data_IF_702563473305
#
_entry.id   IF_702563473305
#
_cell.length_a   1.000
_cell.length_b   1.000
_cell.length_c   1.000
_cell.angle_alpha   90.00
_cell.angle_beta   90.00
_cell.angle_gamma   90.00
#
_symmetry.space_group_name_H-M   'P 1'
#
loop_
_entity.id
_entity.type
_entity.pdbx_description
1 polymer ?
#
# COMPACT_ATOMS: atom_id res chain seq x y z
N UNK A 1 -31.99 2.04 -5.93
CA UNK A 1 -31.90 0.44 -5.30
C UNK A 1 -30.09 0.44 -5.10
N UNK A 2 -29.55 -0.24 -3.35
CA UNK A 2 -28.48 -0.33 -2.82
C UNK A 2 -27.69 -1.16 -3.48
N UNK A 3 -26.61 -0.72 -4.55
CA UNK A 3 -25.62 -1.95 -4.70
C UNK A 3 -24.62 -2.61 -3.47
N UNK A 4 -24.42 -4.00 -4.26
CA UNK A 4 -24.19 -4.85 -3.31
C UNK A 4 -22.55 -5.74 -3.29
N UNK A 5 -21.44 -5.27 -2.88
CA UNK A 5 -20.29 -5.95 -3.17
C UNK A 5 -19.14 -5.91 -2.39
N UNK A 6 -17.97 -6.66 -2.18
CA UNK A 6 -17.49 -7.28 -1.08
C UNK A 6 -16.37 -5.36 -1.24
N UNK A 7 -15.64 -5.75 0.13
CA UNK A 7 -14.97 -4.78 0.54
C UNK A 7 -13.68 -4.39 -0.67
N UNK A 8 -12.96 -5.66 -1.07
CA UNK A 8 -11.75 -6.01 -2.00
C UNK A 8 -12.25 -5.14 -3.37
N UNK A 9 -13.47 -5.48 -3.86
CA UNK A 9 -14.37 -4.82 -4.98
C UNK A 9 -14.49 -2.81 -4.55
N UNK A 10 -15.38 -3.08 -3.63
CA UNK A 10 -15.39 -1.58 -3.51
C UNK A 10 -13.79 -0.48 -3.51
N UNK A 11 -12.47 -0.97 -3.17
CA UNK A 11 -11.46 -0.39 -3.21
C UNK A 11 -10.90 -0.62 -4.83
N UNK A 12 -11.30 -1.04 -5.31
CA UNK A 12 -10.98 -1.48 -6.99
C UNK A 12 -12.09 -0.37 -7.75
N UNK A 13 -12.77 -0.31 -6.77
CA UNK A 13 -14.20 0.82 -7.74
C UNK A 13 -13.88 2.38 -7.49
N UNK A 14 -13.28 2.71 -6.26
CA UNK A 14 -12.98 3.88 -5.99
C UNK A 14 -11.53 4.31 -6.92
N UNK A 15 -10.62 3.23 -7.00
CA UNK A 15 -9.34 3.39 -8.01
C UNK A 15 -10.62 3.63 -9.27
N UNK A 16 -10.89 2.86 -10.10
CA UNK A 16 -11.48 2.80 -11.36
C UNK A 16 -12.35 4.59 -11.67
N UNK A 17 -12.99 4.81 -10.46
CA UNK A 17 -13.77 6.42 -10.59
C UNK A 17 -13.00 7.24 -10.16
N UNK A 18 -11.31 7.20 -9.53
CA UNK A 18 -10.67 8.16 -9.89
C UNK A 18 -9.52 7.99 -11.00
N UNK A 19 -9.28 6.92 -11.95
CA UNK A 19 -8.72 6.99 -13.31
C UNK A 19 -9.62 7.66 -14.21
N UNK A 20 -11.46 7.63 -13.69
CA UNK A 20 -12.42 7.95 -14.52
C UNK A 20 -12.15 9.64 -14.46
N UNK A 21 -12.11 9.77 -13.42
CA UNK A 21 -12.07 11.12 -12.98
C UNK A 21 -10.84 11.93 -13.44
N UNK A 22 -9.77 11.40 -13.45
CA UNK A 22 -8.68 12.07 -14.55
C UNK A 22 -8.45 12.32 -15.68
N UNK A 23 -9.14 11.28 -16.48
CA UNK A 23 -9.03 11.24 -17.68
C UNK A 23 -10.56 12.01 -18.12
N UNK A 24 -11.34 12.60 -17.72
CA UNK A 24 -12.27 14.07 -17.53
C UNK A 24 -11.98 15.33 -17.48
N UNK A 25 -11.27 15.12 -16.41
CA UNK A 25 -10.45 16.69 -16.16
C UNK A 25 -9.01 16.58 -17.31
N UNK A 26 -8.44 15.87 -18.36
CA UNK A 26 -7.82 16.09 -19.06
C UNK A 26 -8.81 16.42 -20.63
N UNK A 27 -10.03 15.95 -20.33
CA UNK A 27 -10.71 16.05 -21.50
C UNK A 27 -11.15 17.76 -21.16
N UNK A 28 -11.66 18.02 -20.21
CA UNK A 28 -12.45 19.05 -19.73
C UNK A 28 -10.80 20.34 -19.34
N UNK A 29 -9.63 19.92 -19.21
CA UNK A 29 -8.68 20.95 -19.79
C UNK A 29 -8.25 20.98 -21.17
N UNK A 30 -8.45 19.93 -22.56
CA UNK A 30 -7.93 20.38 -23.88
C UNK A 30 -10.10 20.91 -23.97
N UNK A 31 -10.96 20.48 -23.79
CA UNK A 31 -12.17 21.68 -24.16
C UNK A 31 -12.38 23.08 -23.81
N UNK A 32 -11.59 23.43 -22.47
CA UNK A 32 -11.30 25.08 -22.17
C UNK A 32 -10.33 25.82 -23.31
N UNK A 33 -9.74 25.12 -23.83
CA UNK A 33 -9.12 26.12 -24.50
C UNK A 33 -9.80 27.16 -25.35
N UNK A 34 -9.42 28.11 -25.63
CA UNK A 34 -10.13 28.93 -26.29
C UNK A 34 -9.96 28.58 -27.79
N UNK A 35 -11.34 28.76 -28.47
CA UNK A 35 -11.31 28.60 -30.04
C UNK A 35 -11.47 29.97 -30.97
N UNK A 36 -10.80 29.42 -32.22
CA UNK A 36 -11.15 30.30 -32.90
C UNK A 36 -12.60 30.42 -33.60
N UNK A 37 -13.66 31.67 -33.59
CA UNK A 37 -14.96 31.19 -34.80
C UNK A 37 -15.22 32.38 -35.47
N UNK A 38 -15.34 32.03 -36.65
CA UNK A 38 -16.01 33.09 -37.46
C UNK A 38 -17.02 33.99 -37.21
N UNK A 39 -17.12 35.27 -37.17
CA UNK A 39 -18.04 36.18 -36.74
C UNK A 39 -19.58 36.08 -37.47
N UNK A 40 -19.80 35.31 -38.32
CA UNK A 40 -20.98 34.28 -39.05
C UNK A 40 -21.06 33.24 -39.20
N UNK A 41 -21.58 32.47 -38.27
CA UNK A 41 -22.05 31.05 -38.94
C UNK A 41 -21.28 30.21 -37.16
N UNK A 42 -20.65 30.46 -36.87
CA UNK A 42 -20.11 29.71 -35.60
C UNK A 42 -20.39 29.98 -34.09
N UNK A 43 -21.49 30.27 -33.72
CA UNK A 43 -21.98 30.28 -32.49
C UNK A 43 -22.38 29.30 -32.25
N UNK A 44 -23.27 28.03 -32.90
CA UNK A 44 -23.44 26.90 -32.74
C UNK A 44 -22.53 26.45 -32.62
N UNK A 45 -21.39 26.19 -32.31
CA UNK A 45 -19.91 25.84 -32.08
C UNK A 45 -19.29 25.91 -30.63
N UNK A 46 -19.95 27.18 -30.40
CA UNK A 46 -18.89 27.36 -29.46
C UNK A 46 -20.36 27.07 -27.89
N UNK A 47 -21.29 27.39 -28.55
CA UNK A 47 -22.72 26.78 -27.70
C UNK A 47 -22.53 24.87 -27.37
N UNK A 48 -22.48 24.04 -28.51
CA UNK A 48 -22.04 22.73 -28.21
C UNK A 48 -20.84 22.47 -27.48
N UNK A 49 -19.78 23.26 -27.45
CA UNK A 49 -18.81 22.95 -26.49
C UNK A 49 -18.92 23.52 -25.56
N UNK A 50 -20.05 24.51 -24.91
CA UNK A 50 -20.38 25.12 -23.57
C UNK A 50 -20.75 24.00 -22.63
N UNK A 51 -21.85 23.04 -23.82
CA UNK A 51 -23.20 22.20 -23.43
C UNK A 51 -22.18 20.93 -23.07
N UNK A 52 -20.63 20.87 -23.86
CA UNK A 52 -20.42 19.56 -23.42
C UNK A 52 -19.59 19.27 -22.05
N UNK A 53 -18.65 20.76 -21.96
CA UNK A 53 -18.14 21.21 -20.63
C UNK A 53 -19.06 21.34 -19.69
N UNK A 54 -20.47 21.63 -19.51
CA UNK A 54 -21.23 21.55 -18.58
C UNK A 54 -21.89 20.22 -18.29
N UNK A 55 -21.84 19.20 -19.72
CA UNK A 55 -22.36 17.48 -19.22
C UNK A 55 -20.79 16.76 -18.55
N UNK A 56 -19.66 17.38 -18.87
CA UNK A 56 -18.63 17.32 -18.07
C UNK A 56 -17.98 17.16 -16.55
N UNK A 57 -18.75 18.27 -16.02
CA UNK A 57 -18.56 18.74 -15.10
C UNK A 57 -19.13 17.98 -14.15
N UNK A 58 -20.89 18.04 -14.74
CA UNK A 58 -21.78 16.97 -14.04
C UNK A 58 -21.37 16.02 -13.75
N UNK A 59 -20.88 15.14 -14.88
CA UNK A 59 -20.22 13.82 -14.67
C UNK A 59 -19.01 13.62 -13.72
N UNK A 60 -18.17 14.68 -13.50
CA UNK A 60 -16.99 14.78 -12.48
C UNK A 60 -17.95 14.53 -10.87
N UNK A 61 -18.64 16.18 -10.88
CA UNK A 61 -19.69 16.22 -9.53
C UNK A 61 -20.39 14.41 -8.88
N UNK A 62 -20.80 13.99 -9.92
CA UNK A 62 -21.35 12.19 -9.69
C UNK A 62 -20.10 11.97 -9.66
N UNK A 63 -18.95 11.38 -10.02
CA UNK A 63 -18.34 10.90 -10.11
C UNK A 63 -17.50 10.86 -8.24
N UNK A 64 -17.22 12.46 -8.24
CA UNK A 64 -16.68 12.30 -6.42
C UNK A 64 -17.86 11.86 -5.48
N UNK A 65 -19.54 12.12 -5.48
CA UNK A 65 -20.01 11.79 -4.88
C UNK A 65 -20.47 10.43 -4.97
N UNK A 66 -20.30 9.24 -5.95
CA UNK A 66 -20.00 8.26 -5.89
C UNK A 66 -18.84 7.43 -5.18
N UNK A 67 -17.66 7.95 -5.71
CA UNK A 67 -16.40 7.74 -4.91
C UNK A 67 -16.61 8.30 -3.19
N UNK A 68 -16.84 9.12 -2.86
CA UNK A 68 -17.40 9.62 -1.17
C UNK A 68 -17.82 8.57 -0.80
N UNK A 69 -19.16 8.42 -1.41
CA UNK A 69 -20.53 6.76 -0.80
C UNK A 69 -19.77 5.78 -0.88
N UNK A 70 -18.65 5.31 -1.75
CA UNK A 70 -18.20 4.01 -1.24
C UNK A 70 -16.82 4.21 0.10
N UNK A 71 -16.24 5.22 -0.20
CA UNK A 71 -15.11 5.80 0.44
C UNK A 71 -16.05 5.40 2.23
N UNK A 72 -17.16 6.18 2.24
CA UNK A 72 -17.66 5.86 3.76
C UNK A 72 -18.25 4.59 3.89
N UNK A 73 -19.07 4.21 2.77
CA UNK A 73 -18.98 2.59 3.07
C UNK A 73 -17.92 1.61 3.62
N UNK A 74 -16.88 1.78 3.21
CA UNK A 74 -15.72 1.17 3.61
C UNK A 74 -15.46 1.58 4.62
N UNK A 75 -15.11 2.65 5.23
CA UNK A 75 -14.75 3.09 6.06
C UNK A 75 -15.88 2.54 7.65
N UNK A 76 -17.13 2.56 7.25
CA UNK A 76 -17.91 2.54 8.43
C UNK A 76 -17.85 0.48 8.30
N UNK A 77 -17.59 0.12 7.42
CA UNK A 77 -17.90 -1.22 7.34
C UNK A 77 -16.36 -1.86 7.86
N UNK A 78 -15.26 -1.08 8.00
CA UNK A 78 -14.10 -1.48 8.49
C UNK A 78 -14.17 -0.98 10.22
N UNK A 79 -14.56 -0.23 10.64
CA UNK A 79 -14.73 0.30 11.90
C UNK A 79 -15.71 -0.60 12.51
N UNK A 80 -16.73 -1.19 11.82
CA UNK A 80 -17.67 -2.52 12.14
C UNK A 80 -17.02 -3.55 12.62
N UNK A 81 -16.26 -4.66 11.43
CA UNK A 81 -15.47 -5.66 11.85
C UNK A 81 -13.90 -5.53 12.38
N UNK A 82 -13.72 -4.38 13.07
CA UNK A 82 -12.64 -3.81 13.70
C UNK A 82 -11.32 -4.34 12.57
N UNK A 83 -11.38 -4.12 10.98
CA UNK A 83 -9.98 -3.84 10.42
C UNK A 83 -8.81 -3.03 10.62
N UNK A 84 -9.05 -2.42 11.30
CA UNK A 84 -7.80 -1.25 11.98
C UNK A 84 -6.76 -2.00 13.03
N UNK A 85 -7.54 -2.76 13.59
CA UNK A 85 -6.58 -3.50 14.63
C UNK A 85 -6.02 -4.43 14.15
N UNK A 86 -6.54 -5.13 13.30
CA UNK A 86 -6.18 -6.65 12.10
C UNK A 86 -4.50 -5.69 11.92
N UNK A 87 -4.97 -5.00 10.73
CA UNK A 87 -3.57 -3.77 9.84
C UNK A 87 -2.92 -2.97 10.95
N UNK A 88 -3.15 -2.83 12.23
CA UNK A 88 -1.84 -2.00 13.07
C UNK A 88 -1.28 -3.19 13.56
N UNK A 89 -1.84 -4.60 13.75
CA UNK A 89 -0.91 -5.94 14.30
C UNK A 89 0.35 -6.66 13.16
N UNK A 90 -0.65 -6.24 11.75
CA UNK A 90 0.02 -6.56 10.80
C UNK A 90 1.14 -5.82 10.93
N UNK A 91 1.09 -4.53 10.95
CA UNK A 91 2.28 -3.17 10.71
C UNK A 91 3.12 -3.36 11.78
N UNK A 92 2.58 -3.58 12.87
CA UNK A 92 3.80 -4.16 14.07
C UNK A 92 4.84 -5.24 13.83
N UNK A 93 3.72 -6.35 13.65
CA UNK A 93 4.42 -7.51 13.21
C UNK A 93 5.65 -7.47 12.19
N UNK A 94 5.14 -6.76 11.38
CA UNK A 94 6.13 -6.35 9.67
C UNK A 94 7.44 -5.55 10.39
N UNK A 95 7.27 -4.85 11.42
CA UNK A 95 8.09 -3.93 11.70
C UNK A 95 9.40 -4.70 12.70
N UNK A 96 8.60 -5.34 13.22
CA UNK A 96 9.52 -6.20 14.22
C UNK A 96 9.83 -7.83 13.79
N UNK A 97 10.00 -7.84 12.48
CA UNK A 97 10.91 -8.55 11.49
C UNK A 97 11.46 -7.78 10.62
N UNK A 98 11.14 -6.89 10.42
CA UNK A 98 12.63 -6.21 9.47
C UNK A 98 13.60 -5.89 10.74
N UNK A 99 13.27 -5.56 11.90
CA UNK A 99 14.61 -4.65 12.87
C UNK A 99 15.25 -6.21 12.96
N UNK A 100 14.36 -7.49 13.30
CA UNK A 100 15.11 -8.65 13.91
C UNK A 100 16.06 -9.12 12.57
N UNK A 101 15.63 -9.18 11.71
CA UNK A 101 16.23 -9.37 10.16
C UNK A 101 17.78 -8.33 9.95
N UNK A 102 17.24 -7.30 10.32
CA UNK A 102 18.07 -5.86 10.25
C UNK A 102 19.55 -6.36 11.06
N UNK A 103 19.26 -6.94 12.66
CA UNK A 103 20.17 -7.38 13.57
C UNK A 103 20.62 -8.58 13.00
N UNK A 104 20.05 -9.35 12.34
CA UNK A 104 20.72 -11.08 11.68
C UNK A 104 21.64 -10.21 10.38
N UNK A 105 21.09 -9.45 9.60
CA UNK A 105 22.08 -8.70 8.40
C UNK A 105 23.41 -8.14 8.52
N UNK A 106 23.10 -7.40 9.95
CA UNK A 106 24.70 -6.66 10.52
C UNK A 106 25.51 -7.69 10.81
N UNK A 107 25.15 -8.76 11.73
CA UNK A 107 25.79 -9.95 12.75
C UNK A 107 26.69 -10.60 11.29
N UNK A 108 25.85 -11.28 10.51
CA UNK A 108 26.52 -11.92 9.38
C UNK A 108 27.67 -11.18 8.74
N UNK A 109 27.10 -10.06 8.61
CA UNK A 109 28.62 -9.12 7.24
C UNK A 109 29.95 -8.59 8.09
N UNK A 110 29.63 -8.64 9.33
CA UNK A 110 30.73 -8.23 10.24
C UNK A 110 31.65 -9.61 10.95
N UNK A 111 31.03 -10.40 10.15
CA UNK A 111 31.57 -11.54 10.86
C UNK A 111 32.37 -12.63 9.61
N UNK A 112 32.15 -12.29 8.62
CA UNK A 112 33.48 -12.93 7.06
C UNK A 112 34.80 -12.50 7.49
N UNK A 113 35.12 -11.58 8.67
CA UNK A 113 36.87 -11.51 8.87
C UNK A 113 37.07 -11.32 10.17
N UNK A 114 36.18 -11.71 10.65
CA UNK A 114 36.35 -11.71 12.26
C UNK A 114 36.98 -12.90 13.16
N UNK A 115 37.50 -13.02 14.21
CA UNK A 115 38.24 -14.59 14.63
C UNK A 115 36.85 -14.74 15.14
N UNK A 116 36.87 -15.92 15.72
CA UNK A 116 35.50 -16.73 16.68
C UNK A 116 36.00 -16.66 18.35
N UNK A 117 35.27 -16.00 19.57
CA UNK A 117 35.73 -15.47 20.30
C UNK A 117 36.22 -16.51 21.36
N UNK A 118 36.18 -17.96 20.87
CA UNK A 118 36.81 -19.07 21.34
C UNK A 118 38.18 -19.04 20.94
N UNK A 119 38.66 -18.54 19.74
CA UNK A 119 39.95 -18.28 19.04
C UNK A 119 40.52 -17.75 19.62
N UNK A 120 39.78 -16.40 20.51
CA UNK A 120 40.94 -15.15 21.00
C UNK A 120 41.95 -15.29 21.71
N UNK A 121 41.75 -16.25 22.64
CA UNK A 121 43.00 -16.72 23.88
C UNK A 121 44.03 -17.40 23.20
N UNK A 122 44.41 -18.07 22.17
CA UNK A 122 45.26 -18.50 21.41
C UNK A 122 45.54 -17.52 20.84
N UNK A 123 44.88 -17.16 19.74
CA UNK A 123 45.61 -16.00 19.13
C UNK A 123 46.11 -14.60 19.53
N UNK A 124 45.71 -14.41 20.93
CA UNK A 124 46.33 -14.05 21.82
C UNK A 124 47.81 -14.08 21.87
N UNK A 125 47.83 -15.45 22.74
CA UNK A 125 49.42 -15.90 22.97
C UNK A 125 49.97 -16.11 21.95
N UNK A 126 49.79 -16.45 20.43
CA UNK A 126 50.83 -16.27 19.31
C UNK A 126 51.05 -14.50 18.74
N UNK A 127 50.32 -13.77 19.09
CA UNK A 127 51.07 -12.54 18.72
C UNK A 127 51.49 -11.40 20.02
N UNK A 128 51.57 -12.55 21.18
CA UNK A 128 52.11 -11.36 22.52
C UNK A 128 53.63 -11.43 22.60
N UNK A 129 54.23 -11.70 21.49
CA UNK A 129 55.80 -11.27 21.52
C UNK A 129 55.94 -10.32 20.37
N UNK A 130 55.05 -9.29 19.85
CA UNK A 130 55.29 -8.44 18.87
C UNK A 130 55.47 -7.23 19.29
N UNK A 131 56.20 -6.20 19.52
CA UNK A 131 56.17 -4.99 19.52
C UNK A 131 55.39 -3.85 19.47
N UNK A 132 54.38 -4.44 18.30
CA UNK A 132 52.94 -3.64 17.80
C UNK A 132 51.93 -4.72 18.17
N UNK A 133 50.85 -4.60 18.52
CA UNK A 133 49.33 -5.41 18.99
C UNK A 133 48.91 -5.39 17.57
N UNK A 134 48.64 -6.10 17.34
CA UNK A 134 47.38 -5.93 15.61
C UNK A 134 45.93 -5.69 16.61
N UNK A 135 45.01 -4.68 16.05
CA UNK A 135 43.72 -4.82 16.13
C UNK A 135 42.99 -5.99 15.35
N UNK A 136 42.18 -6.51 16.10
CA UNK A 136 41.45 -7.77 15.67
C UNK A 136 39.99 -7.32 15.67
N UNK A 137 38.97 -8.04 14.49
CA UNK A 137 37.63 -8.17 14.59
C UNK A 137 37.56 -9.52 15.28
N UNK A 138 36.86 -8.97 16.51
CA UNK A 138 36.03 -10.74 17.05
C UNK A 138 34.15 -10.79 16.95
N UNK A 139 33.97 -11.98 16.67
CA UNK A 139 32.87 -12.34 16.25
C UNK A 139 32.03 -12.81 17.92
N UNK A 140 31.53 -11.59 18.16
CA UNK A 140 30.21 -11.72 19.60
C UNK A 140 28.87 -12.35 19.72
N UNK A 141 28.51 -12.57 18.25
CA UNK A 141 27.07 -13.16 17.47
C UNK A 141 27.70 -14.57 17.41
N UNK A 142 27.13 -15.13 18.62
CA UNK A 142 27.39 -16.67 18.51
C UNK A 142 26.44 -17.19 17.29
N UNK A 143 26.67 -18.66 16.95
CA UNK A 143 25.54 -19.70 16.07
C UNK A 143 24.24 -19.72 16.68
N UNK A 144 23.75 -20.23 18.23
CA UNK A 144 23.04 -20.75 19.27
C UNK A 144 22.33 -18.95 19.11
N UNK A 145 22.51 -17.77 19.15
CA UNK A 145 22.16 -15.88 19.23
C UNK A 145 21.05 -16.54 17.54
N UNK A 146 22.30 -17.00 16.77
CA UNK A 146 21.57 -16.91 15.19
C UNK A 146 20.61 -17.14 15.13
N UNK A 147 20.43 -18.83 15.60
CA UNK A 147 19.47 -19.88 14.97
C UNK A 147 18.19 -19.20 15.97
N UNK A 148 18.56 -18.86 17.32
CA UNK A 148 17.28 -17.99 18.05
C UNK A 148 16.64 -17.01 17.38
N UNK A 149 17.55 -16.11 17.22
CA UNK A 149 16.82 -15.20 16.23
C UNK A 149 15.91 -15.62 14.92
N UNK A 150 16.73 -16.13 13.73
CA UNK A 150 16.27 -16.68 12.63
C UNK A 150 14.91 -18.01 13.09
N UNK A 151 14.51 -18.67 14.32
CA UNK A 151 13.29 -19.09 14.38
C UNK A 151 12.54 -18.30 15.24
N UNK A 152 12.48 -16.89 15.90
CA UNK A 152 11.97 -15.91 16.09
C UNK A 152 11.38 -15.40 15.08
N UNK A 153 12.06 -14.93 14.12
CA UNK A 153 11.49 -14.49 12.93
C UNK A 153 10.70 -15.35 12.21
N UNK A 154 11.13 -16.92 11.76
CA UNK A 154 10.15 -17.72 11.55
C UNK A 154 8.61 -17.74 12.19
N UNK A 155 8.87 -18.06 13.55
CA UNK A 155 7.78 -17.48 14.35
C UNK A 155 6.45 -16.38 14.10
N UNK A 156 7.23 -15.42 13.98
CA UNK A 156 6.60 -13.97 13.18
C UNK A 156 6.46 -14.07 11.89
N UNK A 157 6.97 -14.48 11.30
CA UNK A 157 6.76 -14.57 9.50
C UNK A 157 5.20 -15.16 9.85
N UNK A 158 5.12 -16.62 10.76
CA UNK A 158 3.84 -17.83 10.58
C UNK A 158 2.96 -16.78 10.95
N UNK A 159 3.11 -16.03 12.49
CA UNK A 159 1.87 -14.85 12.84
C UNK A 159 1.77 -13.76 11.77
N UNK A 160 2.48 -13.23 10.85
CA UNK A 160 1.96 -12.38 10.06
C UNK A 160 1.42 -12.75 8.93
N UNK A 161 1.74 -13.93 8.21
CA UNK A 161 1.03 -14.97 7.41
C UNK A 161 -0.80 -15.20 7.61
N UNK A 162 -0.59 -15.49 8.74
CA UNK A 162 -2.19 -16.02 9.90
C UNK A 162 -3.00 -14.53 9.80
N UNK A 163 -1.99 -13.87 10.09
CA UNK A 163 -3.07 -12.66 9.98
C UNK A 163 -3.44 -11.93 8.80
N UNK A 164 -2.65 -11.94 7.79
CA UNK A 164 -2.74 -12.16 6.08
C UNK A 164 -3.68 -12.47 5.87
N UNK A 165 -4.50 -14.12 5.98
CA UNK A 165 -5.50 -14.75 6.06
C UNK A 165 -6.67 -13.80 6.69
N UNK A 166 -6.42 -13.92 7.63
CA UNK A 166 -7.73 -12.97 8.25
C UNK A 166 -8.18 -11.75 7.90
N UNK A 167 -7.48 -10.91 7.44
CA UNK A 167 -7.39 -9.54 6.33
C UNK A 167 -8.24 -9.80 5.36
N UNK A 168 -7.17 -10.93 4.73
CA UNK A 168 -8.46 -11.31 3.42
C UNK A 168 -9.88 -11.83 3.25
N UNK A 169 -10.33 -12.35 4.63
CA UNK A 169 -11.59 -12.88 4.81
C UNK A 169 -12.33 -12.15 5.63
N UNK A 170 -11.53 -10.81 6.26
CA UNK A 170 -12.00 -9.63 6.45
C UNK A 170 -12.61 -8.58 5.14
N UNK A 171 -11.79 -9.03 3.99
CA UNK A 171 -11.99 -8.12 2.94
C UNK A 171 -12.87 -8.58 2.14
N UNK A 172 -13.72 -9.97 1.91
CA UNK A 172 -14.73 -10.66 1.64
C UNK A 172 -16.12 -10.06 1.97
N UNK A 173 -15.80 -9.69 3.38
CA UNK A 173 -17.37 -8.90 3.51
C UNK A 173 -17.70 -7.91 2.85
N UNK A 174 -19.38 -8.34 2.53
CA UNK A 174 -19.86 -7.24 1.64
C UNK A 174 -20.23 -5.74 2.26
N UNK A 175 -20.71 -4.87 1.17
CA UNK A 175 -20.97 -3.69 1.85
C UNK A 175 -22.25 -3.04 0.78
N UNK A 176 -23.08 -1.93 1.23
CA UNK A 176 -24.31 -2.21 0.91
C UNK A 176 -24.06 -0.51 0.45
N UNK A 177 -23.95 -0.12 -0.81
CA UNK A 177 -24.14 1.84 -1.36
C UNK A 177 -24.93 2.06 -2.05
N UNK A 178 -25.56 3.00 -1.77
CA UNK A 178 -26.42 3.63 -2.91
C UNK A 178 -25.47 4.99 -3.84
N UNK A 179 -25.76 4.19 -5.20
CA UNK A 179 -25.40 4.77 -6.21
C UNK A 179 -26.02 5.63 -7.17
N UNK A 180 -25.39 6.52 -8.10
CA UNK A 180 -26.03 6.80 -8.91
C UNK A 180 -25.69 5.78 -10.37
N UNK A 181 -27.07 5.40 -10.71
CA UNK A 181 -27.00 4.28 -11.91
C UNK A 181 -26.17 4.35 -12.95
N UNK A 182 -25.87 5.76 -13.69
CA UNK A 182 -24.51 6.26 -14.61
C UNK A 182 -23.18 5.70 -13.88
N UNK A 183 -22.98 5.93 -12.46
CA UNK A 183 -21.93 5.46 -11.46
C UNK A 183 -21.23 4.16 -11.54
N UNK A 184 -22.86 3.56 -11.49
CA UNK A 184 -22.78 2.30 -10.84
C UNK A 184 -21.97 1.50 -12.43
N UNK A 185 -22.86 2.51 -13.97
CA UNK A 185 -22.53 1.58 -15.31
C UNK A 185 -20.55 1.75 -15.28
N UNK A 186 -20.61 2.84 -15.10
CA UNK A 186 -18.72 3.40 -14.84
C UNK A 186 -17.96 1.66 -14.68
N UNK A 187 -18.52 1.58 -13.12
CA UNK A 187 -17.17 0.99 -12.21
C UNK A 187 -18.34 -0.94 -12.73
N UNK A 188 -18.84 -0.86 -13.78
CA UNK A 188 -19.41 -2.42 -14.01
C UNK A 188 -20.09 -3.10 -13.25
N UNK A 189 -21.17 -2.45 -12.27
CA UNK A 189 -21.80 -3.17 -11.37
C UNK A 189 -23.50 -3.30 -12.28
N UNK A 190 -23.48 -2.59 -13.59
CA UNK A 190 -24.80 -3.32 -14.00
C UNK A 190 -24.43 -3.88 -15.16
N UNK A 191 -25.01 -5.10 -15.57
CA UNK A 191 -24.99 -5.52 -16.55
C UNK A 191 -26.79 -5.82 -17.12
#
# INVERSE_FOLDING_TARGET
MPYKFSLSRAHKYVTRIHEQTENINEQLTSLMMPIVVNVVGDESRATALRVKINDRLELVEKLAAGSTAIRLAIAEKNSAIGMHVHLANRAALNRQIQSLEAVLRHGQHASNSALDADQVPAYIARISHLQTLPVVKVKVFDQDVQETLEEKIAKLKREELRLGDEINDLNSHQISVDLDAHIAEIIGLTE
#
